data_IF_789541943209
#
_entry.id   IF_789541943209
#
_cell.length_a   1.000
_cell.length_b   1.000
_cell.length_c   1.000
_cell.angle_alpha   90.00
_cell.angle_beta   90.00
_cell.angle_gamma   90.00
#
_symmetry.space_group_name_H-M   'P 1'
#
loop_
_entity.id
_entity.type
_entity.pdbx_description
1 polymer ?
#
# COMPACT_ATOMS: atom_id res chain seq x y z
N UNK A 1 -25.30 28.54 3.71
CA UNK A 1 -25.91 27.85 4.48
C UNK A 1 -25.49 28.63 5.92
N UNK A 2 -26.21 28.17 7.05
CA UNK A 2 -26.08 28.93 8.19
C UNK A 2 -25.82 28.23 9.19
N UNK A 3 -24.90 28.71 10.00
CA UNK A 3 -24.33 27.89 11.35
C UNK A 3 -24.94 26.59 11.95
N UNK A 4 -26.33 27.47 12.06
CA UNK A 4 -27.13 26.61 12.83
C UNK A 4 -27.85 25.44 11.47
N UNK A 5 -28.20 25.62 10.80
CA UNK A 5 -27.97 24.53 9.69
C UNK A 5 -27.51 23.59 9.63
N UNK A 6 -25.93 23.71 8.93
CA UNK A 6 -24.91 23.21 9.58
C UNK A 6 -24.59 22.01 10.56
N UNK A 7 -25.44 23.04 11.55
CA UNK A 7 -24.81 22.05 12.87
C UNK A 7 -26.06 20.85 13.25
N UNK A 8 -27.51 21.29 12.86
CA UNK A 8 -28.05 20.69 12.79
C UNK A 8 -27.98 18.91 11.77
N UNK A 9 -27.94 19.80 10.76
CA UNK A 9 -27.50 19.15 9.68
C UNK A 9 -26.58 17.17 9.75
N UNK A 10 -25.25 18.24 10.75
CA UNK A 10 -24.38 17.00 10.73
C UNK A 10 -24.53 16.44 12.06
N UNK A 11 -25.78 16.87 12.92
CA UNK A 11 -25.87 15.85 13.53
C UNK A 11 -27.13 15.00 13.90
N UNK A 12 -27.91 14.91 12.94
CA UNK A 12 -28.84 14.35 12.58
C UNK A 12 -28.97 13.43 11.05
N UNK A 13 -27.56 13.79 10.55
CA UNK A 13 -27.32 12.86 9.15
C UNK A 13 -27.47 11.33 10.16
N UNK A 14 -27.88 10.51 9.37
CA UNK A 14 -27.75 8.98 9.29
C UNK A 14 -28.09 8.41 8.00
N UNK A 15 -27.39 7.34 7.71
CA UNK A 15 -26.98 6.71 6.72
C UNK A 15 -27.56 5.50 6.38
N UNK A 16 -28.43 4.72 7.09
CA UNK A 16 -28.72 3.42 7.29
C UNK A 16 -29.69 3.68 8.40
N UNK A 17 -31.03 2.86 7.85
CA UNK A 17 -31.84 2.73 9.34
C UNK A 17 -31.76 1.74 10.56
N UNK A 18 -31.57 2.74 11.37
CA UNK A 18 -31.18 2.29 12.68
C UNK A 18 -32.09 1.74 13.51
N UNK A 19 -33.29 1.09 13.20
CA UNK A 19 -33.91 -0.08 13.56
C UNK A 19 -33.63 -1.45 13.03
N UNK A 20 -32.91 -1.82 12.38
CA UNK A 20 -32.63 -2.72 12.30
C UNK A 20 -31.02 -3.28 12.72
N UNK A 21 -30.82 -4.45 13.01
CA UNK A 21 -29.41 -5.34 13.85
C UNK A 21 -29.30 -6.24 12.96
N UNK A 22 -28.45 -6.41 11.79
CA UNK A 22 -27.91 -7.28 10.91
C UNK A 22 -26.55 -8.48 11.30
N UNK A 23 -26.00 -7.67 12.87
CA UNK A 23 -25.00 -8.00 13.24
C UNK A 23 -23.51 -7.46 12.63
N UNK A 24 -23.74 -7.01 11.57
CA UNK A 24 -22.37 -6.16 11.15
C UNK A 24 -22.19 -5.38 11.91
N UNK A 25 -20.90 -4.44 12.43
CA UNK A 25 -20.79 -3.61 13.31
C UNK A 25 -20.73 -2.53 12.41
N UNK A 26 -20.65 -2.29 11.73
CA UNK A 26 -20.64 -1.55 10.94
C UNK A 26 -21.44 -1.35 9.92
N UNK A 27 -22.88 -1.56 10.56
CA UNK A 27 -24.21 -1.45 9.42
C UNK A 27 -24.84 0.08 9.19
N UNK A 28 -24.36 0.44 10.03
CA UNK A 28 -25.06 2.23 10.25
C UNK A 28 -24.25 3.09 9.14
N UNK A 29 -22.89 2.67 8.68
CA UNK A 29 -22.02 3.30 7.82
C UNK A 29 -21.92 2.35 6.14
N UNK A 30 -22.45 1.05 6.31
CA UNK A 30 -22.27 -0.20 5.59
C UNK A 30 -22.30 0.61 4.10
N UNK A 31 -23.80 0.94 3.73
CA UNK A 31 -24.04 1.04 2.46
C UNK A 31 -23.24 2.05 2.16
N UNK A 32 -22.74 3.81 2.69
CA UNK A 32 -21.87 4.73 2.28
C UNK A 32 -20.51 3.72 1.70
N UNK A 33 -20.00 3.03 2.39
CA UNK A 33 -18.77 2.53 2.51
C UNK A 33 -18.13 1.82 1.23
N UNK A 34 -20.02 0.54 0.90
CA UNK A 34 -19.35 -0.27 -0.34
C UNK A 34 -19.47 0.70 -1.57
N UNK A 35 -20.39 1.82 -1.14
CA UNK A 35 -20.67 3.03 -2.44
C UNK A 35 -19.30 3.44 -3.31
N UNK A 36 -18.59 3.89 -1.88
CA UNK A 36 -17.04 4.78 -2.25
C UNK A 36 -16.62 3.47 -2.64
N UNK A 37 -16.32 2.16 -1.70
CA UNK A 37 -15.63 1.13 -2.50
C UNK A 37 -15.72 0.44 -4.06
N UNK A 38 -17.23 0.97 -4.28
CA UNK A 38 -17.56 0.19 -5.87
C UNK A 38 -16.97 1.33 -6.61
N UNK A 39 -17.25 2.42 -6.76
CA UNK A 39 -16.31 3.93 -7.05
C UNK A 39 -15.27 3.84 -7.40
N UNK A 40 -13.87 3.72 -6.35
CA UNK A 40 -12.82 3.06 -6.10
C UNK A 40 -12.32 2.22 -7.64
N UNK A 41 -13.22 1.14 -7.22
CA UNK A 41 -13.29 -0.39 -8.36
C UNK A 41 -13.69 -0.09 -9.73
N UNK A 42 -14.31 0.66 -9.66
CA UNK A 42 -15.19 0.87 -11.16
C UNK A 42 -14.65 1.88 -12.43
N UNK A 43 -14.07 3.24 -11.23
CA UNK A 43 -13.85 4.49 -11.98
C UNK A 43 -12.27 5.09 -12.28
N UNK A 44 -11.85 4.28 -11.37
CA UNK A 44 -10.03 4.74 -11.35
C UNK A 44 -9.57 3.54 -12.26
N UNK A 45 -9.07 3.81 -13.77
CA UNK A 45 -7.95 3.35 -14.31
C UNK A 45 -7.20 2.55 -13.36
N UNK A 46 -7.04 1.03 -13.84
CA UNK A 46 -6.32 0.09 -13.20
C UNK A 46 -5.06 0.33 -13.99
N UNK A 47 -3.71 0.03 -13.21
CA UNK A 47 -2.44 -0.02 -13.55
C UNK A 47 -2.26 -1.55 -13.71
N UNK A 48 -0.77 -1.88 -13.54
CA UNK A 48 -0.12 -3.19 -13.09
C UNK A 48 0.40 -3.53 -11.77
N UNK A 49 0.66 -2.68 -11.32
CA UNK A 49 1.14 -2.51 -10.00
C UNK A 49 0.56 -1.95 -9.20
N UNK A 50 0.25 -2.50 -7.71
CA UNK A 50 -0.57 -2.09 -6.88
C UNK A 50 0.23 -2.15 -5.36
N UNK A 51 0.15 -1.49 -4.35
CA UNK A 51 0.50 -1.48 -2.99
C UNK A 51 -0.29 -2.14 -2.08
N UNK A 52 -0.75 -2.73 -1.47
CA UNK A 52 -1.67 -3.46 -0.59
C UNK A 52 -0.93 -2.99 1.10
N UNK A 53 -1.70 -1.83 1.53
CA UNK A 53 -0.98 -1.71 3.24
C UNK A 53 -2.34 -1.07 4.10
N UNK A 54 -1.93 -0.63 5.74
CA UNK A 54 -2.65 -0.10 6.77
C UNK A 54 -3.11 1.02 6.14
N UNK A 55 -4.53 2.13 6.32
CA UNK A 55 -4.68 2.64 6.20
C UNK A 55 -5.54 3.83 7.46
N UNK A 56 -5.14 4.26 8.39
CA UNK A 56 -5.28 4.72 9.75
C UNK A 56 -6.25 6.12 9.59
N UNK A 57 -7.78 6.00 10.10
CA UNK A 57 -8.26 7.14 10.06
C UNK A 57 -8.61 7.00 11.40
N UNK A 58 -8.01 8.68 11.75
CA UNK A 58 -7.83 9.72 13.29
C UNK A 58 -9.19 9.86 13.70
N UNK A 59 -9.68 8.54 14.82
CA UNK A 59 -10.84 9.08 15.62
C UNK A 59 -10.24 9.50 17.24
N UNK A 60 -10.69 10.31 17.27
CA UNK A 60 -10.87 10.50 19.18
C UNK A 60 -11.79 10.63 19.96
N UNK A 61 -12.62 10.59 19.64
CA UNK A 61 -13.97 10.07 20.67
C UNK A 61 -14.34 9.01 21.30
N UNK A 62 -14.43 8.90 22.58
CA UNK A 62 -14.95 7.88 22.68
C UNK A 62 -16.05 6.93 22.65
N UNK A 63 -16.87 7.22 22.21
CA UNK A 63 -17.93 5.89 21.69
C UNK A 63 -17.52 4.90 20.95
N UNK A 64 -16.50 5.04 20.32
CA UNK A 64 -15.62 3.58 19.43
C UNK A 64 -15.15 2.88 20.13
N UNK A 65 -15.21 3.24 22.27
CA UNK A 65 -14.15 2.14 22.72
C UNK A 65 -13.01 2.29 22.22
N UNK A 66 -12.12 0.96 22.56
CA UNK A 66 -11.15 1.07 22.05
C UNK A 66 -10.75 0.22 20.46
N UNK A 67 -11.90 0.52 19.73
CA UNK A 67 -11.95 0.01 18.26
C UNK A 67 -10.61 0.82 17.51
N UNK A 68 -9.42 0.93 16.79
CA UNK A 68 -8.90 1.40 16.43
C UNK A 68 -9.66 0.80 14.56
N UNK A 69 -9.65 2.16 14.22
CA UNK A 69 -10.73 2.75 12.59
C UNK A 69 -9.72 2.81 11.69
N UNK A 70 -9.43 1.49 10.82
CA UNK A 70 -8.42 1.48 9.71
C UNK A 70 -8.82 0.86 9.04
N UNK A 71 -8.37 0.99 7.45
CA UNK A 71 -8.49 0.06 6.35
C UNK A 71 -7.27 -0.29 6.16
N UNK A 72 -7.73 -1.68 5.28
CA UNK A 72 -6.56 -2.34 4.28
C UNK A 72 -6.86 -2.11 3.28
N UNK A 73 -5.68 -1.33 2.33
CA UNK A 73 -6.13 -0.49 1.19
C UNK A 73 -5.33 -1.15 0.21
N UNK A 74 -5.57 -1.36 -1.23
CA UNK A 74 -5.02 -1.29 -2.34
C UNK A 74 -4.72 -0.22 -3.13
N UNK A 75 -4.04 0.48 -3.37
CA UNK A 75 -3.80 1.93 -3.97
C UNK A 75 -2.55 1.35 -5.19
N UNK A 76 -2.50 2.10 -6.49
CA UNK A 76 -1.62 2.55 -7.39
C UNK A 76 -0.60 3.09 -6.91
N UNK A 77 0.55 2.84 -7.85
CA UNK A 77 1.79 3.98 -7.60
C UNK A 77 1.62 5.39 -7.18
N UNK A 78 0.40 5.90 -8.15
CA UNK A 78 0.37 7.42 -7.85
C UNK A 78 -0.55 7.03 -6.80
N UNK A 79 -0.90 6.66 -5.80
CA UNK A 79 -1.54 6.87 -4.64
C UNK A 79 -3.19 6.47 -4.81
N UNK A 80 -3.43 6.43 -5.99
CA UNK A 80 -5.19 6.55 -5.91
C UNK A 80 -5.05 4.61 -5.38
N UNK A 81 -6.69 5.19 -4.79
CA UNK A 81 -6.87 3.81 -4.19
C UNK A 81 -8.03 2.88 -5.04
N UNK A 82 -7.73 1.81 -5.23
CA UNK A 82 -8.72 1.07 -6.38
C UNK A 82 -9.57 -0.06 -5.44
N UNK A 83 -9.14 -0.49 -4.40
CA UNK A 83 -10.36 -1.04 -3.37
C UNK A 83 -9.71 -1.19 -1.75
N UNK A 84 -10.46 -1.46 -1.24
CA UNK A 84 -10.12 -1.53 0.45
C UNK A 84 -11.17 -1.92 1.32
N UNK A 85 -10.70 -2.72 2.83
CA UNK A 85 -11.93 -3.56 3.06
C UNK A 85 -11.51 -2.64 5.05
N UNK A 86 -12.86 -2.68 5.84
CA UNK A 86 -12.97 -2.20 6.72
C UNK A 86 -12.73 -3.12 7.81
N UNK A 87 -11.23 -2.72 8.74
CA UNK A 87 -10.73 -3.85 9.91
C UNK A 87 -12.21 -3.74 11.10
N UNK A 88 -12.59 -5.03 11.34
CA UNK A 88 -13.72 -5.32 12.01
C UNK A 88 -13.44 -5.88 13.52
N UNK A 89 -12.41 -6.64 13.30
CA UNK A 89 -11.72 -7.32 14.72
C UNK A 89 -12.10 -8.69 13.62
N UNK A 90 -12.88 -9.73 14.77
CA UNK A 90 -13.24 -11.30 13.82
C UNK A 90 -14.27 -10.78 12.68
N UNK A 91 -14.94 -9.56 12.59
CA UNK A 91 -15.84 -9.34 11.55
C UNK A 91 -15.62 -9.00 10.57
N UNK A 92 -13.78 -8.88 10.23
CA UNK A 92 -13.40 -8.57 9.29
C UNK A 92 -13.96 -8.90 7.76
N UNK A 93 -14.01 -10.54 8.15
CA UNK A 93 -14.11 -11.03 6.70
C UNK A 93 -15.70 -12.14 6.77
N UNK A 94 -16.89 -11.22 7.73
CA UNK A 94 -17.99 -12.33 7.81
C UNK A 94 -18.16 -12.35 6.30
N UNK A 95 -18.36 -11.66 5.03
CA UNK A 95 -18.45 -11.87 3.83
C UNK A 95 -17.41 -12.34 2.97
N UNK A 96 -16.59 -13.00 3.49
CA UNK A 96 -15.59 -13.60 2.34
C UNK A 96 -15.44 -15.24 2.77
N UNK A 97 -15.36 -15.87 1.71
CA UNK A 97 -14.69 -17.60 1.95
C UNK A 97 -13.63 -17.30 1.65
N UNK A 98 -12.55 -18.19 2.79
CA UNK A 98 -11.20 -19.01 2.64
C UNK A 98 -11.35 -20.33 2.78
N UNK A 99 -10.28 -20.67 1.65
CA UNK A 99 -9.80 -21.92 2.21
C UNK A 99 -8.42 -22.15 2.86
N UNK A 100 -8.12 -23.10 3.91
CA UNK A 100 -7.19 -23.34 5.02
C UNK A 100 -6.14 -22.77 4.74
N UNK A 101 -5.63 -22.75 3.05
CA UNK A 101 -4.35 -22.36 2.72
C UNK A 101 -4.12 -21.21 3.02
N UNK A 102 -5.61 -20.13 2.88
CA UNK A 102 -5.48 -18.77 2.84
C UNK A 102 -5.56 -18.51 4.37
N UNK A 103 -5.07 -18.82 6.03
CA UNK A 103 -5.15 -18.67 6.89
C UNK A 103 -4.00 -17.55 6.96
N UNK A 104 -4.65 -16.95 8.39
CA UNK A 104 -3.80 -15.84 8.82
C UNK A 104 -4.49 -14.52 8.29
N UNK A 105 -4.33 -13.42 8.89
CA UNK A 105 -4.94 -11.86 8.89
C UNK A 105 -4.47 -11.44 7.56
N UNK A 106 -3.28 -11.34 7.89
CA UNK A 106 -2.10 -10.84 6.37
C UNK A 106 -2.74 -11.53 5.06
N UNK A 107 -2.58 -12.63 5.10
CA UNK A 107 -2.81 -13.41 3.77
C UNK A 107 -4.64 -13.14 3.25
N UNK A 108 -5.51 -13.12 4.09
CA UNK A 108 -6.98 -12.95 3.70
C UNK A 108 -7.05 -11.60 3.70
N UNK A 109 -6.59 -10.64 3.96
CA UNK A 109 -6.26 -9.09 3.13
C UNK A 109 -6.16 -8.98 1.91
N UNK A 110 -4.25 -9.47 1.86
CA UNK A 110 -4.14 -9.53 0.68
C UNK A 110 -5.05 -10.28 -0.92
N UNK A 111 -5.14 -11.45 -0.43
CA UNK A 111 -6.22 -12.36 -1.47
C UNK A 111 -7.04 -11.56 -1.86
N UNK A 112 -8.19 -11.33 -0.53
CA UNK A 112 -9.55 -10.34 -0.68
C UNK A 112 -9.07 -9.31 -1.59
N UNK A 113 -8.14 -8.15 -1.41
CA UNK A 113 -7.88 -7.42 -2.04
C UNK A 113 -7.27 -7.66 -3.56
N UNK A 114 -7.01 -8.95 -3.83
CA UNK A 114 -6.55 -8.96 -5.53
C UNK A 114 -7.47 -9.87 -6.05
N UNK A 115 -8.71 -10.09 -5.22
CA UNK A 115 -9.47 -10.84 -6.36
C UNK A 115 -9.92 -9.69 -6.76
N UNK A 116 -10.38 -8.16 -6.61
CA UNK A 116 -11.01 -7.25 -6.84
C UNK A 116 -10.09 -6.65 -8.62
N UNK A 117 -8.77 -7.09 -8.51
CA UNK A 117 -7.79 -7.12 -9.55
C UNK A 117 -8.75 -7.20 -11.08
N UNK A 118 -8.77 -6.45 -11.96
CA UNK A 118 -9.67 -6.69 -12.97
C UNK A 118 -8.69 -7.42 -14.11
N UNK A 119 -7.82 -7.44 -14.49
CA UNK A 119 -6.66 -7.93 -14.88
C UNK A 119 -5.57 -8.32 -14.30
N UNK A 120 -6.10 -9.27 -13.53
CA UNK A 120 -4.90 -10.22 -12.96
C UNK A 120 -3.57 -10.93 -13.69
N UNK A 121 -3.29 -11.23 -14.53
CA UNK A 121 -2.13 -11.71 -15.30
C UNK A 121 -1.49 -10.51 -15.58
N UNK A 122 0.18 -10.94 -14.80
CA UNK A 122 1.06 -9.99 -14.89
C UNK A 122 1.08 -8.78 -14.36
N UNK A 123 -0.03 -8.56 -12.96
CA UNK A 123 -0.22 -7.86 -12.28
C UNK A 123 1.20 -8.00 -10.92
N UNK A 124 1.57 -6.81 -10.38
CA UNK A 124 2.57 -6.80 -9.55
C UNK A 124 2.00 -6.38 -8.13
N UNK A 125 1.98 -6.85 -7.28
CA UNK A 125 1.46 -6.33 -5.67
C UNK A 125 2.70 -6.50 -4.38
N UNK A 126 2.74 -5.25 -4.20
CA UNK A 126 3.93 -4.93 -3.34
C UNK A 126 2.74 -5.11 -1.72
N UNK A 127 3.95 -5.68 -0.53
CA UNK A 127 2.67 -5.43 0.99
C UNK A 127 3.82 -5.95 1.83
N UNK A 128 4.03 -5.59 2.84
CA UNK A 128 4.98 -5.07 4.07
C UNK A 128 4.82 -6.72 4.60
N UNK A 129 6.22 -6.62 5.48
CA UNK A 129 6.27 -8.47 6.27
C UNK A 129 4.88 -8.49 7.03
N UNK A 130 4.34 -7.87 7.67
CA UNK A 130 3.30 -8.09 8.22
C UNK A 130 2.19 -9.11 7.91
N UNK A 131 1.93 -8.74 6.00
CA UNK A 131 1.33 -9.72 5.20
C UNK A 131 1.75 -10.49 4.43
N UNK A 132 3.55 -10.80 4.69
CA UNK A 132 4.17 -11.78 3.91
C UNK A 132 3.98 -12.97 4.67
N UNK A 133 3.96 -14.25 3.61
CA UNK A 133 4.33 -15.42 3.99
C UNK A 133 4.58 -16.03 3.05
N UNK A 134 4.94 -17.25 2.91
CA UNK A 134 6.38 -17.88 1.66
C UNK A 134 4.81 -18.59 1.48
N UNK A 135 4.26 -19.24 2.05
CA UNK A 135 2.72 -19.89 1.52
C UNK A 135 1.66 -19.11 0.75
N UNK A 136 1.67 -17.97 1.21
CA UNK A 136 0.99 -16.81 0.07
C UNK A 136 1.46 -16.46 -0.81
N UNK A 137 2.79 -15.86 -1.37
CA UNK A 137 3.53 -16.04 -2.37
C UNK A 137 3.52 -16.88 -3.39
N UNK A 138 3.44 -18.30 -3.22
CA UNK A 138 3.49 -19.61 -3.95
C UNK A 138 1.79 -19.42 -3.95
N UNK A 139 0.87 -19.65 -3.35
CA UNK A 139 -0.30 -19.33 -3.68
C UNK A 139 -1.18 -17.93 -4.64
N UNK A 140 0.12 -16.84 -4.47
CA UNK A 140 -0.25 -15.64 -5.36
C UNK A 140 0.38 -15.96 -6.68
N UNK A 141 1.21 -16.64 -6.55
CA UNK A 141 1.87 -16.84 -8.03
C UNK A 141 1.13 -18.27 -9.06
N UNK A 142 0.39 -18.88 -8.25
CA UNK A 142 -0.10 -20.19 -9.27
C UNK A 142 -1.14 -19.81 -9.18
N UNK A 143 -1.97 -19.06 -8.93
CA UNK A 143 -3.87 -17.82 -9.39
C UNK A 143 -3.36 -16.94 -10.13
N UNK A 144 -2.22 -16.06 -9.71
CA UNK A 144 -1.74 -14.41 -10.85
C UNK A 144 -0.61 -14.55 -11.72
N UNK A 145 0.05 -15.45 -11.70
CA UNK A 145 1.57 -15.65 -12.26
C UNK A 145 1.97 -16.92 -13.40
N UNK A 146 0.32 -17.35 -13.84
CA UNK A 146 0.64 -18.42 -14.95
C UNK A 146 0.34 -17.84 -16.11
N UNK A 147 1.44 -17.81 -17.14
CA UNK A 147 1.30 -17.30 -18.90
C UNK A 147 1.28 -18.61 -19.07
N UNK A 148 -0.26 -19.15 -20.27
CA UNK A 148 -0.41 -20.82 -20.63
C UNK A 148 0.71 -21.14 -22.09
N UNK A 149 1.30 -21.98 -21.54
CA UNK A 149 2.74 -22.46 -22.85
C UNK A 149 2.51 -21.83 -24.30
N UNK A 150 1.19 -22.15 -24.39
CA UNK A 150 0.66 -21.99 -25.77
C UNK A 150 0.79 -20.35 -26.25
N UNK A 151 0.91 -19.58 -25.12
CA UNK A 151 1.21 -17.94 -25.71
C UNK A 151 2.64 -17.76 -25.88
N UNK A 152 3.67 -18.55 -25.61
CA UNK A 152 5.00 -18.24 -25.73
C UNK A 152 5.31 -17.95 -27.31
N UNK A 153 4.68 -16.68 -28.06
CA UNK A 153 5.50 -16.39 -28.95
C UNK A 153 6.74 -16.31 -29.05
N UNK A 154 7.65 -16.89 -29.42
CA UNK A 154 9.33 -17.00 -29.46
C UNK A 154 9.82 -16.59 -29.08
N UNK A 155 9.18 -17.68 -27.24
CA UNK A 155 10.47 -18.04 -26.48
C UNK A 155 11.28 -19.59 -26.96
N UNK A 156 10.69 -20.32 -27.96
CA UNK A 156 10.74 -21.56 -28.53
C UNK A 156 12.41 -21.16 -28.94
N UNK A 157 13.09 -20.17 -29.06
CA UNK A 157 14.46 -20.16 -29.44
C UNK A 157 15.53 -19.93 -28.51
N UNK A 158 14.96 -19.95 -26.98
CA UNK A 158 15.84 -19.96 -26.04
C UNK A 158 15.52 -21.49 -25.19
N UNK A 159 16.43 -21.91 -25.29
CA UNK A 159 16.13 -23.36 -24.17
C UNK A 159 15.73 -23.47 -23.25
N UNK A 160 14.55 -23.46 -23.11
CA UNK A 160 13.75 -23.77 -21.64
C UNK A 160 14.51 -25.39 -21.71
N UNK A 161 14.63 -25.67 -20.27
CA UNK A 161 15.07 -26.85 -19.95
C UNK A 161 13.67 -27.96 -20.12
N UNK A 162 14.11 -29.14 -20.22
CA UNK A 162 13.12 -30.38 -20.62
C UNK A 162 12.16 -30.56 -19.24
N UNK A 163 11.00 -31.16 -19.01
CA UNK A 163 10.17 -31.03 -18.19
C UNK A 163 10.97 -32.46 -17.59
N UNK A 164 11.56 -33.21 -18.29
CA UNK A 164 12.17 -34.32 -17.21
C UNK A 164 13.41 -34.01 -16.38
N UNK A 165 13.68 -32.38 -17.15
CA UNK A 165 15.20 -32.26 -16.23
C UNK A 165 14.80 -31.57 -15.03
N UNK A 166 13.51 -30.59 -15.24
CA UNK A 166 12.69 -29.95 -13.97
C UNK A 166 12.35 -30.60 -13.15
N UNK A 167 11.83 -31.94 -13.42
CA UNK A 167 11.16 -32.98 -12.49
C UNK A 167 12.14 -33.62 -11.83
N UNK A 168 13.47 -33.50 -11.87
CA UNK A 168 14.64 -33.91 -10.94
C UNK A 168 15.33 -32.89 -9.70
N UNK A 169 15.04 -31.53 -10.14
CA UNK A 169 14.69 -30.60 -9.18
C UNK A 169 13.54 -30.44 -8.17
N UNK A 170 14.37 -30.82 -6.74
CA UNK A 170 13.18 -31.01 -5.30
C UNK A 170 13.27 -29.40 -5.21
N UNK A 171 12.00 -28.79 -4.97
CA UNK A 171 11.57 -27.56 -4.94
C UNK A 171 12.00 -26.22 -5.30
N UNK A 172 11.23 -25.42 -6.21
CA UNK A 172 11.37 -24.37 -6.73
C UNK A 172 12.18 -23.27 -7.01
N UNK A 173 12.96 -23.31 -7.56
CA UNK A 173 13.98 -21.72 -8.02
C UNK A 173 12.97 -20.70 -8.27
N UNK A 174 11.41 -20.59 -8.09
CA UNK A 174 10.32 -19.81 -8.43
C UNK A 174 10.49 -18.44 -7.81
N UNK A 175 10.93 -18.23 -6.21
CA UNK A 175 10.57 -17.30 -6.06
C UNK A 175 12.07 -16.77 -5.42
N UNK A 176 12.72 -15.55 -5.39
CA UNK A 176 14.05 -15.13 -5.39
C UNK A 176 13.80 -14.29 -3.63
N UNK A 177 14.44 -15.35 -2.65
CA UNK A 177 14.44 -14.46 -1.28
C UNK A 177 15.65 -13.99 -1.12
N UNK A 178 15.73 -12.63 -0.92
CA UNK A 178 16.67 -11.62 -0.38
C UNK A 178 17.04 -11.39 0.88
N UNK A 179 18.04 -11.69 1.32
CA UNK A 179 17.79 -11.01 2.56
C UNK A 179 19.59 -10.45 3.02
N UNK A 180 19.27 -9.45 3.55
CA UNK A 180 20.41 -8.17 4.06
C UNK A 180 20.29 -7.87 5.45
N UNK A 181 21.88 -7.33 5.80
CA UNK A 181 21.76 -6.76 6.95
C UNK A 181 21.77 -5.50 6.96
N UNK A 182 20.96 -4.90 7.59
CA UNK A 182 21.16 -3.49 7.96
C UNK A 182 21.45 -3.35 9.90
N UNK A 183 20.38 -2.39 10.73
CA UNK A 183 20.83 -2.36 11.46
C UNK A 183 19.99 -3.95 12.34
N UNK A 184 19.60 -4.56 11.78
CA UNK A 184 18.75 -5.44 11.52
C UNK A 184 18.65 -6.75 10.85
N UNK A 185 18.46 -7.75 10.56
CA UNK A 185 18.64 -8.51 9.04
C UNK A 185 16.57 -7.89 8.41
N UNK A 186 16.96 -7.74 6.93
CA UNK A 186 16.10 -7.64 6.49
C UNK A 186 15.85 -8.43 5.34
N UNK A 187 14.88 -9.50 4.94
CA UNK A 187 13.75 -10.29 4.15
C UNK A 187 13.08 -9.55 3.31
N UNK A 188 13.40 -9.90 1.98
CA UNK A 188 12.84 -9.49 0.98
C UNK A 188 12.24 -10.74 0.23
N UNK A 189 11.10 -11.33 0.07
CA UNK A 189 10.57 -12.14 -1.09
C UNK A 189 10.23 -11.93 -2.15
N UNK A 190 10.49 -12.30 -3.72
CA UNK A 190 10.06 -11.77 -4.96
C UNK A 190 9.86 -13.11 -5.81
N UNK A 191 8.29 -12.99 -6.51
CA UNK A 191 8.20 -13.46 -7.76
C UNK A 191 7.99 -13.00 -9.03
N UNK A 192 8.48 -11.78 -9.35
CA UNK A 192 8.34 -10.89 -10.64
C UNK A 192 10.24 -10.78 -10.61
N UNK A 193 11.21 -10.10 -9.63
CA UNK A 193 12.12 -9.90 -9.73
C UNK A 193 13.14 -10.72 -8.90
N UNK A 194 14.45 -11.35 -10.10
CA UNK A 194 15.32 -11.79 -9.85
C UNK A 194 16.41 -11.45 -8.86
N UNK A 195 17.38 -11.64 -8.12
CA UNK A 195 18.47 -11.64 -7.11
C UNK A 195 19.47 -10.77 -7.61
N UNK A 196 19.17 -11.33 -9.58
CA UNK A 196 20.76 -11.32 -10.17
C UNK A 196 20.15 -9.74 -11.30
N UNK A 197 21.22 -9.08 -11.44
CA UNK A 197 22.98 -9.03 -10.70
C UNK A 197 22.73 -8.56 -9.25
N UNK A 198 23.59 -9.19 -8.91
CA UNK A 198 23.88 -8.47 -7.41
C UNK A 198 25.04 -7.96 -7.11
N UNK A 199 24.40 -5.87 -6.98
CA UNK A 199 25.38 -5.15 -6.97
C UNK A 199 25.94 -4.45 -5.57
N UNK A 200 26.73 -4.24 -5.45
CA UNK A 200 27.00 -3.60 -3.83
C UNK A 200 26.40 -2.11 -4.23
N UNK A 201 25.45 -1.94 -3.17
CA UNK A 201 24.77 -0.64 -3.17
C UNK A 201 25.15 0.16 -1.62
N UNK A 202 25.85 0.91 -1.83
CA UNK A 202 26.38 1.82 -0.58
C UNK A 202 24.83 2.55 -0.17
N UNK A 203 24.79 1.98 0.77
CA UNK A 203 23.56 2.89 2.36
C UNK A 203 23.76 4.45 1.64
N UNK A 204 22.94 5.21 1.24
CA UNK A 204 23.07 6.47 1.81
C UNK A 204 23.05 6.96 3.00
N UNK A 205 24.11 7.96 3.37
CA UNK A 205 23.79 8.31 5.43
C UNK A 205 22.57 8.63 5.55
N UNK A 206 22.10 8.24 6.52
CA UNK A 206 20.45 9.11 7.21
C UNK A 206 20.27 9.74 6.88
N UNK A 207 21.76 11.36 6.86
CA UNK A 207 21.91 12.60 7.22
C UNK A 207 21.60 13.20 5.42
N UNK A 208 21.38 12.21 4.77
CA UNK A 208 21.44 12.52 3.19
C UNK A 208 19.96 12.60 2.04
N UNK A 209 18.85 12.49 2.98
CA UNK A 209 17.32 12.45 2.64
C UNK A 209 17.12 12.93 1.63
N UNK A 210 17.54 14.22 1.53
CA UNK A 210 17.21 15.17 -0.04
C UNK A 210 18.04 14.85 -1.28
N UNK A 211 19.43 14.56 -0.58
CA UNK A 211 20.43 13.78 -1.94
C UNK A 211 19.97 12.39 -2.69
N UNK A 212 19.35 11.86 -1.63
CA UNK A 212 18.63 10.47 -2.19
C UNK A 212 17.63 10.89 -3.20
N UNK A 213 16.49 11.54 -2.65
CA UNK A 213 15.08 12.22 -3.21
C UNK A 213 15.72 12.79 -4.48
N UNK A 214 16.76 13.39 -4.83
CA UNK A 214 17.10 14.02 -5.81
C UNK A 214 17.84 13.16 -6.88
N UNK A 215 18.69 12.19 -6.75
CA UNK A 215 19.14 11.54 -7.24
C UNK A 215 18.27 10.16 -7.60
N UNK A 216 17.25 9.98 -7.02
CA UNK A 216 16.11 8.64 -7.40
C UNK A 216 15.48 9.56 -8.55
N UNK A 217 14.94 10.61 -8.11
CA UNK A 217 14.48 11.49 -9.49
C UNK A 217 15.03 11.67 -10.70
N UNK A 218 16.36 11.64 -10.20
CA UNK A 218 17.26 11.89 -11.83
C UNK A 218 17.32 10.61 -12.16
N UNK A 219 16.74 9.28 -11.73
CA UNK A 219 16.60 7.96 -12.46
C UNK A 219 15.23 7.45 -12.43
N UNK A 220 14.36 8.54 -12.63
CA UNK A 220 12.64 8.45 -12.77
C UNK A 220 11.97 7.68 -12.00
N UNK A 221 12.72 8.17 -10.60
CA UNK A 221 12.08 7.18 -9.20
C UNK A 221 11.89 8.06 -8.28
N UNK A 222 10.33 8.51 -8.12
CA UNK A 222 9.62 9.07 -7.17
C UNK A 222 9.62 8.27 -5.84
N UNK A 223 10.06 9.41 -4.91
CA UNK A 223 9.76 8.69 -3.66
C UNK A 223 9.03 9.86 -2.66
N UNK A 224 8.19 9.74 -1.90
CA UNK A 224 7.31 10.15 -1.15
C UNK A 224 7.49 9.33 0.60
N UNK A 225 7.69 10.09 1.54
CA UNK A 225 8.18 9.94 3.19
C UNK A 225 8.23 10.84 4.18
N UNK A 226 7.52 10.10 5.35
CA UNK A 226 7.93 11.13 6.33
C UNK A 226 9.33 11.77 6.77
N UNK A 227 10.21 12.37 7.21
CA UNK A 227 11.37 12.93 7.51
C UNK A 227 11.97 12.89 8.89
N UNK A 228 12.33 12.59 9.48
CA UNK A 228 12.94 13.00 10.85
C UNK A 228 13.25 14.45 11.42
N UNK A 229 13.22 15.01 11.96
CA UNK A 229 13.28 16.44 12.29
C UNK A 229 14.75 17.01 12.61
N UNK A 230 15.36 16.00 13.06
CA UNK A 230 17.03 16.14 13.71
C UNK A 230 18.20 15.82 12.66
N UNK A 231 17.92 15.97 11.65
CA UNK A 231 18.51 15.70 10.01
C UNK A 231 19.38 16.87 9.69
N UNK A 232 20.78 17.14 9.69
CA UNK A 232 21.82 18.32 9.90
C UNK A 232 21.33 18.79 8.61
N UNK A 233 20.98 17.96 7.23
CA UNK A 233 20.88 18.68 6.41
C UNK A 233 19.28 19.01 5.55
N UNK A 234 18.58 18.98 6.54
CA UNK A 234 16.75 19.63 6.15
C UNK A 234 16.64 20.91 6.56
N UNK A 235 16.32 21.54 5.48
CA UNK A 235 16.09 22.95 5.55
C UNK A 235 15.57 23.56 6.83
N UNK A 236 16.77 24.03 7.37
CA UNK A 236 16.20 25.00 9.00
C UNK A 236 14.70 25.59 8.69
N UNK A 237 14.53 26.30 7.76
CA UNK A 237 13.77 27.55 7.38
C UNK A 237 11.90 26.57 7.59
N UNK A 238 12.39 25.28 7.02
CA UNK A 238 10.77 24.65 7.29
C UNK A 238 10.95 23.36 8.11
N UNK A 239 11.93 22.80 8.73
CA UNK A 239 12.15 22.76 10.31
C UNK A 239 12.06 23.32 11.31
N UNK A 240 12.41 24.55 11.49
CA UNK A 240 12.15 25.23 12.86
C UNK A 240 11.29 26.26 12.66
N UNK A 241 10.26 26.48 11.47
CA UNK A 241 9.09 26.99 11.34
C UNK A 241 8.21 26.71 12.32
N UNK A 242 7.51 27.23 12.95
CA UNK A 242 6.45 26.58 14.28
C UNK A 242 5.58 26.88 13.10
N UNK A 243 4.74 25.73 12.64
CA UNK A 243 3.56 25.76 12.14
C UNK A 243 2.10 25.51 13.22
N UNK A 244 1.07 26.55 12.63
CA UNK A 244 -0.38 26.24 13.20
C UNK A 244 -0.95 24.86 13.03
N UNK A 245 -1.97 24.66 13.36
CA UNK A 245 -2.51 22.77 12.95
C UNK A 245 -3.82 23.25 11.68
N UNK A 246 -3.34 22.84 11.06
CA UNK A 246 -3.89 23.04 9.91
C UNK A 246 -2.58 23.26 8.48
N UNK A 247 -1.94 23.80 9.12
CA UNK A 247 -0.83 24.83 8.33
C UNK A 247 -0.08 23.63 7.53
N UNK A 248 0.59 24.25 6.52
CA UNK A 248 1.57 23.42 5.90
C UNK A 248 2.61 24.33 5.13
N UNK A 249 3.70 24.29 5.22
CA UNK A 249 5.10 24.66 5.17
C UNK A 249 5.89 23.75 3.82
N UNK A 250 5.90 24.13 2.77
CA UNK A 250 6.68 23.26 1.83
C UNK A 250 7.61 24.35 1.04
N UNK A 251 9.02 23.82 0.84
CA UNK A 251 10.00 24.57 -0.25
C UNK A 251 10.52 23.27 -0.87
N UNK A 252 10.29 23.72 -2.26
CA UNK A 252 10.96 22.98 -3.31
C UNK A 252 12.29 23.07 -4.50
N UNK A 253 12.98 22.64 -4.39
CA UNK A 253 14.20 22.70 -4.89
C UNK A 253 14.75 21.05 -5.57
N UNK A 254 15.22 21.31 -6.88
CA UNK A 254 16.03 20.36 -7.44
C UNK A 254 14.82 18.99 -7.87
N UNK A 255 13.66 19.70 -7.72
CA UNK A 255 12.53 18.02 -8.18
C UNK A 255 12.14 17.96 -6.71
N UNK A 256 12.48 18.20 -5.53
CA UNK A 256 11.78 17.42 -4.40
C UNK A 256 11.86 18.49 -3.34
N UNK A 257 10.34 18.08 -3.04
CA UNK A 257 9.55 19.40 -2.67
C UNK A 257 9.90 18.56 -0.68
N UNK A 258 10.53 19.21 0.26
CA UNK A 258 10.53 19.61 1.71
C UNK A 258 9.67 20.37 2.48
N UNK A 259 8.65 19.67 3.30
CA UNK A 259 7.41 20.27 3.94
C UNK A 259 7.30 20.17 5.27
N UNK A 260 6.73 20.29 5.97
CA UNK A 260 6.29 20.60 7.42
C UNK A 260 4.62 20.99 7.48
N UNK A 261 3.95 19.79 8.24
CA UNK A 261 2.42 20.13 7.83
C UNK A 261 1.95 19.64 10.28
N UNK A 262 1.36 20.46 10.45
CA UNK A 262 0.69 19.82 11.77
C UNK A 262 -0.69 19.77 11.94
N UNK A 263 -1.06 18.40 12.58
CA UNK A 263 -2.72 17.74 13.29
C UNK A 263 -2.21 18.32 14.12
N UNK A 264 -1.40 17.44 15.23
CA UNK A 264 -1.74 17.19 16.71
C UNK A 264 -0.02 17.79 16.77
N UNK A 265 0.41 17.22 16.09
CA UNK A 265 2.25 17.77 16.22
C UNK A 265 2.47 17.62 15.06
N UNK A 266 3.86 18.71 14.81
CA UNK A 266 4.54 18.74 13.79
C UNK A 266 4.65 17.65 12.90
N UNK A 267 4.90 17.10 11.73
CA UNK A 267 5.73 16.08 10.76
C UNK A 267 6.09 16.81 9.62
N UNK A 268 7.18 15.82 9.55
CA UNK A 268 8.14 17.07 8.23
C UNK A 268 7.69 15.91 7.35
N UNK A 269 7.71 16.12 6.28
CA UNK A 269 7.79 15.13 5.27
C UNK A 269 8.56 15.80 3.57
N UNK A 270 9.25 14.88 2.86
CA UNK A 270 10.04 14.99 1.86
C UNK A 270 8.74 14.22 0.80
N UNK A 271 9.00 14.53 -0.80
CA UNK A 271 8.17 14.17 -2.07
C UNK A 271 9.01 14.54 -3.25
N UNK A 272 9.43 13.93 -4.18
CA UNK A 272 10.00 14.57 -5.13
C UNK A 272 8.70 13.78 -6.16
N UNK A 273 7.62 13.42 -5.80
CA UNK A 273 6.35 13.81 -6.47
C UNK A 273 5.84 14.76 -6.28
N UNK A 274 5.65 15.98 -7.86
CA UNK A 274 4.76 16.59 -7.82
C UNK A 274 3.94 16.55 -8.79
N UNK A 275 2.57 16.96 -8.60
CA UNK A 275 1.39 17.34 -9.60
C UNK A 275 1.60 18.34 -9.96
N UNK A 276 2.81 19.12 -10.71
CA UNK A 276 2.57 20.06 -11.85
C UNK A 276 2.89 19.77 -12.88
N UNK A 277 1.77 19.29 -13.41
CA UNK A 277 2.05 19.88 -14.76
C UNK A 277 1.43 20.77 -14.93
N UNK A 278 2.07 21.80 -15.19
CA UNK A 278 2.13 23.35 -15.70
C UNK A 278 1.68 22.96 -17.81
#
# INVERSE_FOLDING_TARGET
MTLKKFQSIRRYIHLNDNLKDDGDRYYIIRLLVEKVRHNCASNIPEGKRFSIDEMMVPYKGTRAGIRKQYFFVRASPSGLVHDFIIYGGEDTFTLHTFTEKENGLGAKVVITLAKSINEKPCSVLYFNNFFTSIELIHHLRNEYGTVRANRHRGAEKKKLPSDKELKKRKAPRLCASLKWFDNKFVVAASTYVDAHPVQHIIRYKREESSGLAKKLLDNNTYCTGTLRNNLKQNRREVVQKNVKKGENISRYCDGVHIGKWKDKRPVTYITSESDITS
#
